data_IF_152830272593
#
_entry.id   IF_152830272593
#
_cell.length_a   1.000
_cell.length_b   1.000
_cell.length_c   1.000
_cell.angle_alpha   90.00
_cell.angle_beta   90.00
_cell.angle_gamma   90.00
#
_symmetry.space_group_name_H-M   'P 1'
#
loop_
_entity.id
_entity.type
_entity.pdbx_description
1 polymer ?
#
# COMPACT_ATOMS: atom_id res chain seq x y z
N UNK A 1 -23.31 -8.52 54.53
CA UNK A 1 -22.81 -9.43 53.67
C UNK A 1 -22.59 -8.44 51.81
N UNK A 2 -21.17 -9.10 52.10
CA UNK A 2 -20.46 -8.22 50.88
C UNK A 2 -21.00 -9.55 50.01
N UNK A 3 -21.21 -8.94 48.63
CA UNK A 3 -20.86 -9.38 47.18
C UNK A 3 -20.94 -8.63 46.29
N UNK A 4 -19.73 -8.66 45.61
CA UNK A 4 -19.11 -7.91 44.77
C UNK A 4 -19.65 -7.62 42.92
N UNK A 5 -19.68 -6.75 42.75
CA UNK A 5 -20.36 -6.29 41.22
C UNK A 5 -18.76 -7.05 40.36
N UNK A 6 -19.15 -8.00 39.39
CA UNK A 6 -18.57 -8.76 38.80
C UNK A 6 -19.07 -7.80 37.10
N UNK A 7 -18.15 -6.99 36.84
CA UNK A 7 -17.89 -6.62 35.07
C UNK A 7 -16.68 -5.58 35.23
N UNK A 8 -15.77 -6.23 34.86
CA UNK A 8 -14.73 -5.69 34.54
C UNK A 8 -14.84 -4.90 32.76
N UNK A 9 -15.07 -3.96 32.56
CA UNK A 9 -15.03 -3.66 31.77
C UNK A 9 -13.47 -4.07 30.24
N UNK A 10 -13.70 -4.91 29.64
CA UNK A 10 -12.88 -4.82 28.84
C UNK A 10 -12.73 -3.34 28.42
N UNK A 11 -12.10 -1.95 28.18
CA UNK A 11 -11.41 -0.97 27.53
C UNK A 11 -10.09 -0.97 27.24
N UNK A 12 -9.41 -1.80 25.98
CA UNK A 12 -8.68 -2.14 25.70
C UNK A 12 -8.50 -2.62 23.73
N UNK A 13 -8.60 -1.63 22.95
CA UNK A 13 -8.33 -2.13 21.77
C UNK A 13 -6.90 -2.71 21.34
N UNK A 14 -6.66 -3.67 20.61
CA UNK A 14 -5.42 -4.80 20.55
C UNK A 14 -5.28 -5.01 18.87
N UNK A 15 -4.16 -4.71 18.46
CA UNK A 15 -3.57 -4.81 17.16
C UNK A 15 -2.69 -6.25 17.01
N UNK A 16 -3.04 -6.68 16.14
CA UNK A 16 -2.23 -7.94 15.77
C UNK A 16 -1.52 -7.50 14.77
N UNK A 17 -0.16 -7.52 14.91
CA UNK A 17 0.91 -7.21 14.15
C UNK A 17 2.02 -8.33 13.84
N UNK A 18 2.23 -8.83 12.55
CA UNK A 18 3.29 -9.95 12.54
C UNK A 18 3.64 -10.68 13.73
N UNK A 19 2.20 -11.15 14.42
CA UNK A 19 2.56 -12.17 15.35
C UNK A 19 2.70 -11.90 16.79
N UNK A 20 2.92 -10.20 16.95
CA UNK A 20 2.81 -9.64 18.23
C UNK A 20 1.14 -9.09 18.57
N UNK A 21 0.96 -9.11 19.83
CA UNK A 21 -0.84 -8.43 20.51
C UNK A 21 0.22 -7.02 21.14
N UNK A 22 -0.49 -6.07 20.12
CA UNK A 22 -0.19 -4.50 20.84
C UNK A 22 -1.43 -4.56 21.73
N UNK A 23 -1.32 -4.13 23.31
CA UNK A 23 -2.38 -3.34 23.18
C UNK A 23 -2.45 -1.95 23.54
N UNK A 24 -3.66 -1.34 23.20
CA UNK A 24 -3.55 0.36 23.38
C UNK A 24 -4.35 0.46 24.30
N UNK A 25 -4.18 1.32 25.67
CA UNK A 25 -5.06 1.64 26.22
C UNK A 25 -6.10 2.79 25.80
N UNK A 26 -7.42 2.59 26.10
CA UNK A 26 -8.30 3.23 25.51
C UNK A 26 -9.78 2.80 24.99
N UNK A 27 -10.49 3.81 24.37
CA UNK A 27 -11.61 3.82 23.55
C UNK A 27 -11.08 3.81 22.39
N UNK A 28 -11.61 3.24 20.94
CA UNK A 28 -11.59 3.16 19.61
C UNK A 28 -10.80 4.51 19.04
N UNK A 29 -11.57 5.42 19.76
CA UNK A 29 -10.95 6.72 19.25
C UNK A 29 -9.75 7.05 19.44
N UNK A 30 -9.03 6.30 20.92
CA UNK A 30 -8.03 6.94 21.24
C UNK A 30 -7.12 6.05 20.33
N UNK A 31 -7.14 4.87 20.35
CA UNK A 31 -6.11 3.95 19.24
C UNK A 31 -6.35 4.12 17.89
N UNK A 32 -7.52 5.32 17.39
CA UNK A 32 -7.24 5.96 16.08
C UNK A 32 -6.19 7.29 15.86
N UNK A 33 -6.32 8.13 16.97
CA UNK A 33 -5.49 9.20 17.53
C UNK A 33 -3.75 8.74 17.47
N UNK A 34 -3.88 7.25 18.18
CA UNK A 34 -2.48 6.77 18.29
C UNK A 34 -1.88 6.35 17.15
N UNK A 35 -2.68 5.70 15.85
CA UNK A 35 -2.57 5.44 14.95
C UNK A 35 -2.20 6.33 13.70
N UNK A 36 -3.00 7.11 14.02
CA UNK A 36 -2.87 8.81 13.21
C UNK A 36 -1.46 9.67 13.44
N UNK A 37 -1.10 9.81 14.82
CA UNK A 37 0.35 9.93 15.12
C UNK A 37 1.10 9.26 14.52
N UNK A 38 1.29 8.13 15.16
CA UNK A 38 2.41 7.17 14.26
C UNK A 38 2.74 7.29 12.88
N UNK A 39 1.89 7.26 12.18
CA UNK A 39 1.68 7.63 10.89
C UNK A 39 2.06 8.85 10.29
N UNK A 40 1.59 9.88 11.30
CA UNK A 40 1.98 11.09 10.52
C UNK A 40 3.84 11.24 11.00
N UNK A 41 4.30 10.62 11.92
CA UNK A 41 5.65 10.84 12.36
C UNK A 41 6.33 9.51 11.00
N UNK A 42 5.64 8.69 10.75
CA UNK A 42 6.43 8.27 10.27
C UNK A 42 6.53 8.62 8.61
N UNK A 43 5.60 9.68 7.54
CA UNK A 43 5.68 10.23 6.81
C UNK A 43 5.98 11.38 6.87
N UNK A 44 6.49 12.11 7.93
CA UNK A 44 7.55 12.94 8.35
C UNK A 44 9.11 12.66 7.97
N UNK A 45 9.13 11.26 8.54
CA UNK A 45 10.53 10.93 8.62
C UNK A 45 11.25 10.67 7.34
N UNK A 46 10.06 10.09 6.47
CA UNK A 46 10.31 10.00 4.83
C UNK A 46 10.38 10.91 3.81
N UNK A 47 9.74 12.31 3.91
CA UNK A 47 9.91 13.57 3.73
C UNK A 47 11.07 13.90 4.06
N UNK A 48 11.33 13.92 5.54
CA UNK A 48 13.03 14.30 6.13
C UNK A 48 14.27 13.32 5.29
N UNK A 49 13.85 12.13 5.27
CA UNK A 49 14.97 11.63 4.23
C UNK A 49 15.06 11.54 2.41
N UNK A 50 14.07 11.76 1.92
CA UNK A 50 14.31 12.75 0.42
C UNK A 50 14.86 14.23 0.69
N UNK A 51 14.57 14.64 1.87
CA UNK A 51 15.25 16.28 1.48
C UNK A 51 16.60 16.05 1.66
N UNK A 52 16.89 15.09 2.89
CA UNK A 52 18.84 14.46 3.17
C UNK A 52 19.33 13.91 1.63
N UNK A 53 18.35 13.14 0.69
CA UNK A 53 18.90 12.57 -0.46
C UNK A 53 19.38 13.79 -1.24
N UNK A 54 17.98 14.66 -1.23
CA UNK A 54 18.54 15.37 -2.32
C UNK A 54 19.22 16.55 -2.01
N UNK A 55 19.24 16.67 -0.76
CA UNK A 55 20.90 17.56 -0.55
C UNK A 55 22.35 17.20 -0.90
N UNK A 56 22.55 15.63 -0.08
CA UNK A 56 23.45 15.25 -0.68
C UNK A 56 23.86 14.70 -1.97
N UNK A 57 22.91 14.26 -2.93
CA UNK A 57 23.13 14.23 -3.73
C UNK A 57 23.99 16.20 -5.03
N UNK A 58 22.63 16.90 -4.48
CA UNK A 58 23.40 18.40 -5.17
C UNK A 58 24.98 18.93 -4.47
N UNK A 59 25.06 18.29 -3.47
CA UNK A 59 26.54 18.43 -2.93
C UNK A 59 27.09 17.76 -3.69
N UNK A 60 27.48 16.64 -3.72
CA UNK A 60 28.18 15.77 -4.82
C UNK A 60 28.37 16.20 -5.92
N UNK A 61 27.16 16.81 -6.46
CA UNK A 61 27.05 17.32 -7.52
C UNK A 61 28.27 18.49 -8.27
N UNK A 62 27.36 19.62 -7.10
CA UNK A 62 28.38 20.56 -7.20
C UNK A 62 29.99 20.49 -6.72
N UNK A 63 30.50 19.49 -5.83
CA UNK A 63 31.72 19.23 -5.56
C UNK A 63 32.58 18.81 -6.77
N UNK A 64 32.02 17.59 -7.59
CA UNK A 64 32.15 17.42 -8.96
C UNK A 64 32.73 18.12 -9.81
N UNK A 65 31.53 19.40 -10.03
CA UNK A 65 31.63 20.71 -11.29
C UNK A 65 32.79 21.56 -10.44
N UNK A 66 32.61 21.67 -9.62
CA UNK A 66 34.37 22.59 -8.80
C UNK A 66 35.48 21.55 -9.04
N UNK A 67 35.29 20.48 -9.30
CA UNK A 67 36.47 19.54 -9.05
C UNK A 67 37.02 19.19 -10.50
N UNK A 68 36.28 19.55 -11.72
CA UNK A 68 36.37 19.52 -12.82
C UNK A 68 36.69 21.18 -13.18
N UNK A 69 36.17 22.09 -12.97
CA UNK A 69 36.58 23.93 -12.97
C UNK A 69 37.79 23.97 -12.73
N UNK A 70 38.32 23.15 -11.39
CA UNK A 70 39.66 23.29 -11.14
C UNK A 70 40.42 22.93 -11.53
N UNK A 71 40.27 21.64 -12.52
CA UNK A 71 41.08 20.34 -12.94
C UNK A 71 41.72 21.58 -14.24
N UNK A 72 40.64 21.72 -15.26
CA UNK A 72 40.26 22.18 -16.45
C UNK A 72 41.61 23.27 -16.60
N UNK A 73 40.70 24.62 -15.41
CA UNK A 73 41.58 26.12 -15.18
C UNK A 73 43.08 25.50 -15.14
N UNK A 74 43.86 24.30 -14.10
CA UNK A 74 44.97 23.75 -14.05
C UNK A 74 45.37 23.33 -15.02
N UNK A 75 44.92 22.59 -15.87
CA UNK A 75 45.53 22.05 -17.18
C UNK A 75 45.86 23.17 -18.16
N UNK A 76 45.12 24.02 -18.10
CA UNK A 76 45.35 25.27 -18.73
C UNK A 76 46.27 26.09 -18.35
N UNK A 77 46.77 26.74 -17.64
CA UNK A 77 47.52 27.51 -16.61
C UNK A 77 48.75 26.53 -16.65
N UNK A 78 48.86 24.95 -16.54
CA UNK A 78 50.30 24.50 -16.40
C UNK A 78 51.21 24.75 -17.32
N UNK A 79 50.92 24.97 -19.00
CA UNK A 79 51.82 25.53 -19.98
C UNK A 79 52.56 27.08 -19.47
N UNK A 80 51.76 27.55 -18.74
CA UNK A 80 52.37 29.15 -18.58
C UNK A 80 53.18 29.13 -16.87
N UNK A 81 53.37 28.10 -16.21
CA UNK A 81 53.52 28.51 -14.84
C UNK A 81 55.03 28.33 -14.59
N UNK A 82 55.79 28.17 -15.79
CA UNK A 82 56.72 28.04 -15.52
C UNK A 82 57.90 27.02 -14.29
N UNK A 83 56.84 25.73 -14.24
CA UNK A 83 56.81 24.87 -13.11
C UNK A 83 58.09 23.80 -14.15
N UNK A 84 58.76 23.06 -13.26
CA UNK A 84 59.78 21.72 -13.91
C UNK A 84 57.94 20.63 -14.26
N UNK A 85 58.34 19.83 -14.92
CA UNK A 85 57.40 18.79 -15.83
C UNK A 85 57.02 17.73 -14.14
N UNK A 86 58.17 17.35 -13.84
CA UNK A 86 58.26 16.75 -12.79
C UNK A 86 57.60 17.46 -11.89
N UNK A 87 57.85 18.34 -11.01
CA UNK A 87 56.34 19.49 -9.98
C UNK A 87 55.39 19.32 -10.35
N UNK A 88 55.29 19.80 -11.48
CA UNK A 88 53.61 20.01 -12.57
C UNK A 88 53.27 18.23 -12.34
N UNK A 89 53.30 17.65 -12.15
CA UNK A 89 53.32 15.63 -12.51
C UNK A 89 52.91 15.65 -11.12
N UNK A 90 53.76 16.08 -10.32
CA UNK A 90 53.06 15.37 -8.82
C UNK A 90 52.13 16.11 -8.04
N UNK A 91 51.60 17.32 -8.24
CA UNK A 91 50.60 18.38 -8.10
C UNK A 91 49.39 17.81 -9.06
N UNK A 92 49.78 17.23 -10.16
CA UNK A 92 48.41 16.74 -10.69
C UNK A 92 48.20 15.90 -9.94
N UNK A 93 49.11 14.79 -9.55
CA UNK A 93 48.89 13.72 -9.12
C UNK A 93 48.08 13.81 -7.93
N UNK A 94 48.58 14.69 -6.79
CA UNK A 94 47.90 14.75 -5.75
C UNK A 94 46.50 15.73 -5.42
N UNK A 95 46.60 16.51 -6.41
CA UNK A 95 45.04 16.70 -6.89
C UNK A 95 44.03 15.92 -7.38
N UNK A 96 44.19 15.03 -8.34
CA UNK A 96 43.61 13.68 -8.58
C UNK A 96 43.30 12.74 -7.42
N UNK A 97 44.21 12.50 -6.46
CA UNK A 97 43.76 11.43 -5.00
C UNK A 97 43.01 12.56 -4.33
N UNK A 98 43.31 13.81 -3.98
CA UNK A 98 42.52 14.15 -3.28
C UNK A 98 41.21 14.85 -3.65
N UNK A 99 40.68 14.85 -4.76
CA UNK A 99 39.55 14.72 -5.84
C UNK A 99 38.87 13.36 -5.86
N UNK A 100 39.67 12.40 -6.15
CA UNK A 100 39.23 10.75 -5.52
C UNK A 100 38.77 10.68 -4.03
N UNK A 101 39.39 11.12 -2.80
CA UNK A 101 38.44 10.85 -1.83
C UNK A 101 38.03 11.87 -1.19
N UNK A 102 37.55 12.99 -2.22
CA UNK A 102 36.26 13.83 -1.53
C UNK A 102 34.91 12.98 -2.91
N UNK A 103 35.46 12.60 -3.78
CA UNK A 103 34.09 12.26 -4.65
C UNK A 103 33.93 11.15 -4.14
N UNK A 104 34.73 9.72 -3.31
CA UNK A 104 34.29 8.73 -2.37
C UNK A 104 33.26 8.89 -1.00
N UNK A 105 33.94 10.41 -0.54
CA UNK A 105 32.96 10.62 0.58
C UNK A 105 31.49 11.26 0.13
N UNK A 106 31.59 12.29 -1.05
CA UNK A 106 30.20 12.13 -1.29
C UNK A 106 29.26 11.25 -1.67
N UNK A 107 29.77 9.94 -2.52
CA UNK A 107 29.43 9.05 -2.75
C UNK A 107 28.76 7.75 -1.53
N UNK A 108 29.48 7.77 -0.51
CA UNK A 108 29.18 7.54 0.89
C UNK A 108 28.29 7.94 1.42
N UNK A 109 28.17 9.26 1.88
CA UNK A 109 26.74 10.27 1.92
C UNK A 109 25.39 10.12 1.64
N UNK A 110 25.69 9.71 0.06
CA UNK A 110 24.62 9.77 -0.51
C UNK A 110 23.99 8.09 -0.50
N UNK A 111 25.19 7.55 -0.27
CA UNK A 111 24.45 5.69 0.05
C UNK A 111 23.91 6.08 1.25
N UNK A 112 24.19 6.42 2.15
CA UNK A 112 23.63 6.47 3.59
C UNK A 112 22.33 7.15 3.41
N UNK A 113 22.23 8.25 2.76
CA UNK A 113 21.41 8.76 2.87
C UNK A 113 19.51 8.15 2.28
N UNK A 114 20.52 7.09 0.82
CA UNK A 114 19.38 6.62 0.12
C UNK A 114 19.01 5.44 1.32
N UNK A 115 19.89 4.67 2.32
CA UNK A 115 19.71 3.91 3.12
C UNK A 115 18.63 3.96 4.17
N UNK A 116 18.79 4.98 4.29
CA UNK A 116 17.64 5.88 5.60
C UNK A 116 16.92 6.15 5.18
N UNK A 117 16.71 6.53 3.35
CA UNK A 117 15.46 6.55 3.13
C UNK A 117 14.43 5.33 2.67
N UNK A 118 15.41 4.32 2.36
CA UNK A 118 14.94 2.96 2.20
C UNK A 118 14.51 2.32 3.90
N UNK A 119 15.05 2.61 4.53
CA UNK A 119 14.58 1.93 6.07
C UNK A 119 12.99 3.38 6.26
N UNK A 120 13.26 4.44 6.13
CA UNK A 120 12.18 5.26 6.58
C UNK A 120 10.84 4.92 5.43
N UNK A 121 11.30 4.73 4.29
CA UNK A 121 9.81 3.80 3.23
C UNK A 121 9.19 2.74 3.91
N UNK A 122 10.17 1.76 4.67
CA UNK A 122 9.55 0.26 5.12
C UNK A 122 8.87 0.71 5.87
N UNK A 123 8.86 1.74 7.01
CA UNK A 123 8.04 2.00 8.14
C UNK A 123 6.70 2.39 8.02
N UNK A 124 6.86 3.40 6.80
CA UNK A 124 5.30 4.02 6.27
C UNK A 124 4.87 2.61 5.48
N UNK A 125 5.41 2.16 4.88
CA UNK A 125 4.58 0.40 4.06
C UNK A 125 3.77 0.08 4.79
N UNK A 126 4.80 -0.44 6.28
CA UNK A 126 4.20 -1.41 7.10
C UNK A 126 2.44 -1.25 7.68
N UNK A 127 1.89 0.00 7.13
CA UNK A 127 0.52 0.32 7.16
C UNK A 127 0.06 0.43 5.30
N UNK A 128 -0.10 -1.66 5.24
CA UNK A 128 -0.73 -1.76 4.08
C UNK A 128 -2.06 -1.52 3.77
N UNK A 129 -2.91 -0.90 3.88
CA UNK A 129 -4.25 -0.34 3.21
C UNK A 129 -3.71 -1.39 2.05
N UNK A 130 -4.76 -2.59 1.79
CA UNK A 130 -4.97 -3.31 0.69
C UNK A 130 -5.87 -2.11 -0.30
N UNK A 131 -5.13 -1.60 -1.24
CA UNK A 131 -6.52 -1.03 -2.12
C UNK A 131 -6.61 -2.00 -3.58
N UNK A 132 -8.03 -1.99 -3.31
CA UNK A 132 -8.78 -3.29 -4.14
C UNK A 132 -8.88 -2.04 -5.42
N UNK A 133 -8.75 -1.90 -6.36
CA UNK A 133 -8.72 -1.46 -7.88
C UNK A 133 -9.15 -2.69 -8.66
N UNK A 134 -10.45 -3.03 -9.24
CA UNK A 134 -10.87 -4.19 -9.66
C UNK A 134 -10.84 -3.51 -10.95
N UNK A 135 -9.57 -4.58 -11.71
CA UNK A 135 -9.40 -3.74 -13.04
C UNK A 135 -10.73 -4.43 -14.37
N UNK A 136 -10.93 -3.44 -14.77
CA UNK A 136 -12.24 -4.00 -16.07
C UNK A 136 -13.66 -3.51 -15.51
N UNK A 137 -13.84 -2.83 -14.67
CA UNK A 137 -15.02 -2.32 -14.13
C UNK A 137 -15.18 -1.06 -13.90
N UNK A 138 -15.97 -0.30 -15.78
CA UNK A 138 -16.22 0.17 -15.84
C UNK A 138 -17.42 0.41 -15.91
N UNK A 139 -18.42 1.34 -15.28
CA UNK A 139 -19.94 1.50 -15.01
C UNK A 139 -20.13 3.09 -15.99
N UNK A 140 -21.21 3.15 -16.52
CA UNK A 140 -21.63 4.40 -16.82
C UNK A 140 -22.82 5.30 -15.53
N UNK A 141 -21.83 6.87 -15.73
CA UNK A 141 -22.79 7.82 -14.35
C UNK A 141 -24.26 6.89 -14.77
N UNK A 142 -24.69 6.67 -13.92
CA UNK A 142 -26.46 6.75 -13.52
C UNK A 142 -26.81 5.21 -14.27
N UNK A 143 -25.86 4.82 -14.68
CA UNK A 143 -26.95 3.19 -14.93
C UNK A 143 -27.10 2.51 -13.99
N UNK A 144 -28.58 2.23 -14.25
CA UNK A 144 -29.10 1.10 -12.95
C UNK A 144 -28.22 -0.30 -13.22
N UNK A 145 -28.06 -0.65 -11.50
CA UNK A 145 -27.36 -2.21 -11.68
C UNK A 145 -27.75 -3.31 -10.95
N UNK A 146 -28.77 -2.62 -10.03
CA UNK A 146 -29.68 -3.49 -9.64
C UNK A 146 -31.23 -2.44 -9.19
N UNK A 147 -32.55 -3.26 -9.28
CA UNK A 147 -34.23 -2.47 -9.21
C UNK A 147 -34.40 -3.86 -8.35
N UNK A 148 -34.71 -3.33 -7.32
CA UNK A 148 -35.84 -4.62 -6.63
C UNK A 148 -36.85 -4.15 -5.83
N UNK A 149 -38.09 -4.42 -6.23
CA UNK A 149 -39.62 -4.22 -5.54
C UNK A 149 -40.15 -4.81 -4.59
N UNK A 150 -40.54 -4.09 -3.58
CA UNK A 150 -41.49 -5.18 -2.94
C UNK A 150 -40.30 -6.50 -2.35
N UNK A 151 -39.54 -6.33 -2.01
CA UNK A 151 -38.50 -8.19 -1.85
C UNK A 151 -39.06 -8.03 -0.44
N UNK A 152 -39.20 -9.59 -0.43
CA UNK A 152 -39.30 -10.31 0.89
C UNK A 152 -38.53 -11.79 0.96
N UNK A 153 -38.63 -12.02 1.76
CA UNK A 153 -37.44 -13.37 1.89
C UNK A 153 -38.05 -14.06 3.06
N UNK A 154 -37.74 -15.25 3.48
CA UNK A 154 -37.49 -15.86 5.16
C UNK A 154 -37.61 -15.02 6.21
N UNK A 155 -38.90 -14.22 6.35
CA UNK A 155 -39.11 -13.55 7.07
C UNK A 155 -38.52 -11.51 7.27
N UNK A 156 -37.45 -11.81 6.49
CA UNK A 156 -36.72 -10.33 6.21
C UNK A 156 -37.45 -9.86 5.44
N UNK A 157 -37.44 -8.34 5.43
CA UNK A 157 -38.06 -7.44 4.82
C UNK A 157 -39.82 -7.68 5.25
N UNK A 158 -40.59 -7.68 5.88
CA UNK A 158 -41.69 -8.30 6.56
C UNK A 158 -42.53 -6.59 6.42
N UNK A 159 -43.64 -6.81 6.09
CA UNK A 159 -44.46 -5.89 6.17
C UNK A 159 -44.47 -5.73 4.73
N UNK A 160 -44.55 -3.86 4.28
CA UNK A 160 -44.59 -3.20 3.04
C UNK A 160 -43.61 -4.06 1.56
N UNK A 161 -42.41 -4.95 2.11
CA UNK A 161 -41.50 -5.52 1.60
C UNK A 161 -40.20 -4.02 1.26
N UNK A 162 -38.87 -4.50 0.80
CA UNK A 162 -37.79 -3.77 0.86
C UNK A 162 -38.00 -3.35 -1.01
N UNK A 163 -37.73 -1.73 -1.32
CA UNK A 163 -37.41 -1.64 -1.91
C UNK A 163 -35.83 -0.98 -2.46
N UNK A 164 -35.26 -1.19 -3.20
CA UNK A 164 -33.77 -0.82 -3.23
C UNK A 164 -33.27 -0.85 -4.73
N UNK A 165 -33.03 0.29 -5.26
CA UNK A 165 -32.07 0.40 -6.09
C UNK A 165 -30.49 0.88 -5.77
N UNK A 166 -29.76 0.56 -7.01
CA UNK A 166 -28.03 0.32 -6.95
C UNK A 166 -28.24 1.33 -8.67
N UNK A 167 -27.03 2.28 -8.28
CA UNK A 167 -26.98 3.07 -9.82
C UNK A 167 -25.48 2.98 -9.91
N UNK A 168 -25.18 3.00 -10.90
CA UNK A 168 -23.25 3.11 -10.94
C UNK A 168 -23.11 4.17 -11.58
N UNK A 169 -21.37 4.91 -11.29
CA UNK A 169 -20.43 4.24 -10.62
C UNK A 169 -20.79 4.95 -8.69
N UNK A 170 -21.26 3.65 -7.95
CA UNK A 170 -21.18 4.56 -6.44
C UNK A 170 -20.87 3.13 -5.38
N UNK A 171 -20.54 3.91 -4.00
CA UNK A 171 -20.53 2.43 -3.02
C UNK A 171 -21.08 2.64 -2.16
N UNK A 172 -21.93 1.26 -1.90
CA UNK A 172 -22.88 1.25 -0.86
C UNK A 172 -22.12 0.56 0.18
N UNK A 173 -22.51 1.17 1.66
CA UNK A 173 -21.95 0.01 2.67
C UNK A 173 -23.21 -0.08 3.29
N UNK A 174 -23.31 -1.80 3.46
CA UNK A 174 -24.62 -2.42 3.77
C UNK A 174 -24.44 -2.70 5.43
N UNK A 175 -24.91 -2.29 6.26
CA UNK A 175 -24.93 -1.93 7.76
C UNK A 175 -26.35 -2.80 8.56
N UNK A 176 -25.65 -3.01 9.90
CA UNK A 176 -26.71 -4.07 10.23
C UNK A 176 -26.20 -5.09 11.22
N UNK A 177 -27.19 -5.00 12.02
CA UNK A 177 -26.63 -6.15 13.22
C UNK A 177 -26.62 -8.01 12.34
N UNK A 178 -25.92 -8.59 12.97
CA UNK A 178 -25.76 -10.13 12.60
C UNK A 178 -26.81 -10.83 12.55
N UNK A 179 -27.50 -11.56 11.51
CA UNK A 179 -28.32 -11.76 11.65
C UNK A 179 -29.85 -10.71 10.38
N UNK A 180 -29.36 -9.41 10.87
CA UNK A 180 -30.06 -8.57 9.55
C UNK A 180 -30.33 -9.18 8.35
N UNK A 181 -30.01 -10.45 7.44
CA UNK A 181 -30.02 -10.64 6.19
C UNK A 181 -29.03 -9.65 5.43
N UNK A 182 -28.28 -9.72 5.57
CA UNK A 182 -27.23 -8.70 4.47
C UNK A 182 -27.02 -10.02 3.99
N UNK A 183 -26.19 -11.02 4.09
CA UNK A 183 -25.41 -12.31 3.61
C UNK A 183 -26.57 -12.26 2.60
N UNK A 184 -27.94 -11.94 2.99
CA UNK A 184 -29.29 -13.07 2.60
C UNK A 184 -29.74 -11.71 1.02
N UNK A 185 -29.43 -10.71 0.98
CA UNK A 185 -29.79 -9.46 -0.05
C UNK A 185 -28.49 -10.06 -0.57
N UNK A 186 -27.19 -9.69 -0.48
CA UNK A 186 -25.83 -10.18 -1.04
C UNK A 186 -26.47 -11.06 -2.37
N UNK A 187 -26.57 -12.15 -1.76
CA UNK A 187 -27.09 -13.30 -2.31
C UNK A 187 -28.18 -13.53 -3.63
N UNK A 188 -29.13 -12.63 -2.94
CA UNK A 188 -30.15 -11.88 -4.10
C UNK A 188 -29.29 -11.00 -5.23
N UNK A 189 -28.75 -10.13 -4.96
CA UNK A 189 -28.45 -9.09 -5.46
C UNK A 189 -27.29 -9.94 -6.66
N UNK A 190 -26.76 -10.84 -6.46
CA UNK A 190 -25.99 -11.90 -7.01
C UNK A 190 -26.84 -12.92 -7.55
N UNK A 191 -27.95 -12.66 -7.29
CA UNK A 191 -28.63 -14.01 -8.18
C UNK A 191 -28.48 -14.84 -7.88
N UNK A 192 -27.93 -15.47 -6.92
CA UNK A 192 -27.50 -16.66 -6.02
C UNK A 192 -28.83 -17.23 -5.34
N UNK A 193 -29.97 -16.45 -4.90
CA UNK A 193 -30.93 -16.61 -4.02
C UNK A 193 -32.23 -16.24 -4.70
N UNK A 194 -32.88 -16.17 -5.28
CA UNK A 194 -34.55 -15.77 -5.90
C UNK A 194 -35.54 -15.19 -4.94
N UNK A 195 -35.82 -13.86 -4.80
CA UNK A 195 -36.69 -13.34 -4.04
C UNK A 195 -38.12 -14.42 -3.26
N UNK A 196 -38.96 -14.83 -2.24
CA UNK A 196 -40.06 -14.96 -2.45
C UNK A 196 -41.25 -14.35 -2.96
N UNK A 197 -41.10 -12.63 -2.48
CA UNK A 197 -42.10 -11.73 -3.76
C UNK A 197 -41.02 -10.40 -4.20
N UNK A 198 -41.93 -10.04 -4.54
CA UNK A 198 -41.58 -8.72 -5.34
C UNK A 198 -40.48 -9.09 -6.81
N UNK A 199 -40.53 -8.29 -7.10
CA UNK A 199 -39.84 -7.66 -8.37
C UNK A 199 -38.19 -7.77 -8.38
N UNK A 200 -37.12 -8.41 -9.26
CA UNK A 200 -35.78 -7.61 -9.00
C UNK A 200 -35.40 -8.07 -10.45
N UNK A 201 -34.56 -6.67 -10.89
CA UNK A 201 -34.15 -6.84 -12.22
C UNK A 201 -32.58 -6.13 -11.85
N UNK A 202 -32.16 -6.67 -13.04
CA UNK A 202 -30.48 -7.04 -12.71
C UNK A 202 -29.93 -6.54 -14.00
N UNK A 203 -28.58 -5.45 -13.88
CA UNK A 203 -28.00 -5.19 -14.97
C UNK A 203 -27.39 -6.08 -15.95
N UNK A 204 -27.23 -6.41 -17.33
CA UNK A 204 -26.00 -7.61 -18.15
C UNK A 204 -24.80 -6.79 -17.66
N UNK A 205 -24.23 -7.73 -17.05
CA UNK A 205 -22.48 -7.32 -16.69
C UNK A 205 -21.81 -8.58 -15.80
N UNK A 206 -20.75 -7.93 -15.52
CA UNK A 206 -19.56 -8.82 -14.78
C UNK A 206 -20.06 -8.48 -13.21
N UNK A 207 -20.71 -9.30 -12.39
CA UNK A 207 -20.92 -9.89 -11.10
C UNK A 207 -20.05 -9.99 -10.21
N UNK A 208 -18.97 -9.49 -9.36
CA UNK A 208 -18.14 -10.22 -8.71
C UNK A 208 -18.48 -10.24 -7.17
N UNK A 209 -18.51 -11.49 -6.49
CA UNK A 209 -18.76 -11.68 -5.11
C UNK A 209 -17.80 -12.71 -4.21
N UNK A 210 -17.59 -11.07 -3.52
CA UNK A 210 -16.39 -11.72 -2.58
C UNK A 210 -16.80 -12.41 -1.32
N UNK A 211 -16.87 -13.36 -0.83
CA UNK A 211 -17.57 -14.57 -0.02
C UNK A 211 -16.45 -14.34 1.51
N UNK A 212 -17.08 -13.83 2.36
CA UNK A 212 -16.65 -14.10 4.00
C UNK A 212 -15.79 -15.18 4.17
N UNK A 213 -15.73 -16.24 3.67
CA UNK A 213 -15.39 -17.78 3.59
C UNK A 213 -14.51 -17.71 2.72
N UNK A 214 -13.25 -18.50 2.27
CA UNK A 214 -11.81 -18.41 1.85
C UNK A 214 -12.30 -19.70 1.24
N UNK A 215 -12.92 -20.34 0.60
CA UNK A 215 -13.28 -21.36 0.25
C UNK A 215 -12.92 -22.03 -1.06
N UNK A 216 -12.45 -20.59 -1.50
CA UNK A 216 -11.81 -20.15 -3.25
C UNK A 216 -10.68 -20.78 -3.56
N UNK A 217 -9.81 -21.30 -2.33
CA UNK A 217 -8.09 -21.22 -2.77
C UNK A 217 -7.98 -22.61 -2.29
N UNK A 218 -7.06 -23.17 -3.23
CA UNK A 218 -6.46 -24.90 -3.15
C UNK A 218 -5.46 -24.31 -2.26
N UNK A 219 -5.46 -24.35 -0.86
CA UNK A 219 -4.14 -24.80 -0.10
C UNK A 219 -2.90 -25.89 -0.17
N UNK A 220 -3.60 -26.65 -1.20
CA UNK A 220 -2.08 -27.17 -1.87
C UNK A 220 -1.56 -26.63 -3.08
N UNK A 221 -2.02 -25.38 -3.52
CA UNK A 221 -1.27 -24.18 -4.27
C UNK A 221 -0.78 -23.26 -3.90
N UNK A 222 0.11 -23.04 -4.10
CA UNK A 222 0.69 -21.83 -4.04
C UNK A 222 -0.10 -20.37 -4.12
N UNK A 223 0.13 -19.25 -3.61
CA UNK A 223 -0.80 -17.72 -3.76
C UNK A 223 -0.71 -16.92 -5.11
N UNK A 224 0.67 -17.45 -5.61
CA UNK A 224 0.62 -17.80 -7.08
C UNK A 224 0.00 -18.43 -8.14
N UNK A 225 -0.50 -19.61 -7.74
CA UNK A 225 -0.58 -20.82 -8.67
C UNK A 225 -2.25 -20.72 -8.14
N UNK A 226 -2.56 -20.20 -7.24
CA UNK A 226 -4.33 -19.88 -6.64
C UNK A 226 -4.52 -18.82 -7.73
N UNK A 227 -3.76 -17.28 -8.29
CA UNK A 227 -4.15 -16.45 -8.90
C UNK A 227 -4.23 -17.18 -10.41
N UNK A 228 -3.36 -17.74 -10.49
CA UNK A 228 -3.03 -18.18 -11.89
C UNK A 228 -4.12 -19.03 -12.57
N UNK A 229 -4.71 -19.44 -11.37
CA UNK A 229 -6.09 -20.53 -12.13
C UNK A 229 -6.77 -19.99 -12.17
N UNK A 230 -7.37 -18.54 -11.66
CA UNK A 230 -8.05 -17.74 -12.04
C UNK A 230 -8.46 -16.79 -12.87
N UNK A 231 -6.50 -16.57 -12.98
CA UNK A 231 -6.25 -15.49 -14.26
C UNK A 231 -5.95 -15.88 -15.32
N UNK A 232 -6.11 -16.80 -15.86
CA UNK A 232 -5.49 -17.63 -17.12
C UNK A 232 -5.46 -16.86 -18.18
N UNK A 233 -6.09 -16.00 -18.56
CA UNK A 233 -5.63 -14.92 -19.67
C UNK A 233 -4.71 -13.86 -19.44
N UNK A 234 -4.21 -13.75 -18.28
CA UNK A 234 -3.64 -12.67 -17.59
C UNK A 234 -2.00 -13.15 -17.18
N UNK A 235 -1.08 -12.16 -18.26
CA UNK A 235 0.13 -12.41 -18.43
C UNK A 235 1.10 -12.35 -16.82
N UNK A 236 1.73 -13.54 -16.46
CA UNK A 236 2.41 -13.86 -15.54
C UNK A 236 3.12 -12.59 -14.94
N UNK A 237 3.80 -11.25 -15.59
CA UNK A 237 4.00 -10.39 -15.17
C UNK A 237 3.38 -9.68 -14.58
N UNK A 238 1.75 -9.37 -14.83
CA UNK A 238 0.70 -9.15 -14.64
C UNK A 238 0.28 -9.31 -13.28
N UNK A 239 -0.04 -10.38 -13.45
CA UNK A 239 -0.50 -11.32 -11.96
C UNK A 239 0.73 -11.18 -10.68
N UNK A 240 1.85 -10.76 -11.15
CA UNK A 240 3.20 -10.82 -10.48
C UNK A 240 3.22 -9.19 -9.74
N UNK A 241 3.07 -8.55 -10.21
CA UNK A 241 2.83 -7.32 -10.01
C UNK A 241 1.40 -6.89 -9.09
N UNK A 242 0.32 -8.11 -9.73
CA UNK A 242 -0.73 -7.62 -8.81
C UNK A 242 -0.95 -8.18 -7.02
N UNK A 243 0.19 -9.45 -7.58
CA UNK A 243 0.38 -9.92 -6.21
C UNK A 243 1.22 -9.19 -5.35
N UNK A 244 2.36 -8.38 -6.07
CA UNK A 244 3.32 -7.39 -5.15
C UNK A 244 2.13 -6.02 -4.85
N UNK A 245 1.42 -5.91 -4.99
CA UNK A 245 0.09 -4.91 -4.49
C UNK A 245 -0.64 -5.31 -3.45
N UNK A 246 -0.84 -6.81 -3.24
CA UNK A 246 -1.22 -7.73 -2.22
C UNK A 246 -0.22 -7.65 -1.20
N UNK A 247 0.89 -7.12 -0.97
CA UNK A 247 2.31 -7.55 -0.36
C UNK A 247 2.83 -8.87 -0.50
N UNK A 248 2.31 -9.74 -1.52
CA UNK A 248 2.70 -11.00 -1.48
C UNK A 248 3.91 -10.90 -2.56
N UNK A 249 5.10 -10.73 -2.28
CA UNK A 249 6.47 -10.34 -3.01
C UNK A 249 7.74 -12.02 -3.08
N UNK A 250 8.50 -11.83 -3.56
CA UNK A 250 9.65 -13.25 -3.87
C UNK A 250 8.87 -14.15 -3.17
N UNK A 251 9.50 -14.88 -2.15
CA UNK A 251 8.72 -16.45 -1.81
C UNK A 251 7.76 -16.09 -0.65
N UNK A 252 7.38 -14.37 -0.63
CA UNK A 252 5.33 -14.68 -0.22
C UNK A 252 4.32 -14.84 -1.31
N UNK A 253 5.09 -14.77 -2.69
CA UNK A 253 4.26 -15.29 -3.67
C UNK A 253 3.63 -16.95 -3.59
N UNK A 254 4.89 -17.35 -3.23
CA UNK A 254 5.25 -18.95 -2.83
C UNK A 254 4.65 -19.74 -1.71
N UNK A 255 4.06 -18.96 -0.65
CA UNK A 255 3.58 -19.35 -0.07
C UNK A 255 2.35 -20.25 -0.32
N UNK A 256 2.14 -21.48 0.49
CA UNK A 256 1.01 -22.78 0.26
C UNK A 256 0.85 -22.46 1.71
#
# INVERSE_FOLDING_TARGET
>A
ATTAPCSTAWTGSRKLERGELRSYGGNFTAYEEAVSAEREVAEKNVRHAEAELKREKREMQQARERAERRSGNAARNIKNAGLPKILAGARQRKAQESAGKAGNTHADRVGEARAKLDEAGRAVRDDTRLVLDPPGTEVPAGRTLFDARKLRLRGLFAGEGADLSVRGPERIALTGPNGAGKSTLLRIITGQLAPEEGEVRRADGRVAYLSQRLDLLDPALSVAENLAAFAETMPEADRMNLLARFLFRGQGAHLR
#
